data_IF_207726371012
#
_entry.id   IF_207726371012
#
_cell.length_a   1.000
_cell.length_b   1.000
_cell.length_c   1.000
_cell.angle_alpha   90.00
_cell.angle_beta   90.00
_cell.angle_gamma   90.00
#
_symmetry.space_group_name_H-M   'P 1'
#
loop_
_entity.id
_entity.type
_entity.pdbx_description
1 polymer ?
#
# COMPACT_ATOMS: atom_id res chain seq x y z
N UNK A 1 -5.72 6.28 -26.22
CA UNK A 1 -5.71 5.03 -25.56
C UNK A 1 -5.21 5.43 -24.22
N UNK A 2 -6.44 4.73 -22.95
CA UNK A 2 -6.94 5.24 -21.77
C UNK A 2 -5.28 4.60 -20.62
N UNK A 3 -4.06 5.26 -20.52
CA UNK A 3 -3.34 4.19 -19.64
C UNK A 3 -4.24 3.06 -18.41
N UNK A 4 -3.27 1.65 -18.10
CA UNK A 4 -4.29 1.25 -17.02
C UNK A 4 -4.15 2.28 -15.67
N UNK A 5 -5.30 1.91 -14.45
CA UNK A 5 -5.03 2.19 -13.47
C UNK A 5 -5.83 1.69 -12.53
N UNK A 6 -5.54 1.09 -11.28
CA UNK A 6 -6.20 0.75 -10.29
C UNK A 6 -6.87 2.17 -8.95
N UNK A 7 -7.92 1.91 -8.83
CA UNK A 7 -8.22 2.85 -7.81
C UNK A 7 -9.42 1.93 -7.08
N UNK A 8 -9.32 2.29 -5.99
CA UNK A 8 -9.83 1.97 -5.06
C UNK A 8 -10.09 2.90 -3.64
N UNK A 9 -11.69 2.97 -3.72
CA UNK A 9 -12.80 3.71 -3.31
C UNK A 9 -12.96 2.96 -1.35
N UNK A 10 -12.81 3.21 -0.42
CA UNK A 10 -13.21 2.90 1.06
C UNK A 10 -13.53 4.22 1.88
N UNK A 11 -15.17 4.11 2.45
CA UNK A 11 -14.99 4.88 3.59
C UNK A 11 -14.49 4.34 4.87
N UNK A 12 -14.36 5.25 5.97
CA UNK A 12 -13.97 4.44 6.89
C UNK A 12 -14.17 4.88 8.34
N UNK A 13 -14.56 4.06 9.64
CA UNK A 13 -15.32 5.17 10.30
C UNK A 13 -13.94 5.54 11.35
N UNK A 14 -13.13 6.90 10.73
CA UNK A 14 -11.81 6.96 11.65
C UNK A 14 -11.48 8.64 11.59
N UNK A 15 -10.75 9.18 11.70
CA UNK A 15 -10.05 10.21 11.86
C UNK A 15 -9.32 10.26 10.24
N UNK A 16 -9.19 11.63 9.72
CA UNK A 16 -7.75 11.66 8.96
C UNK A 16 -6.56 11.54 9.82
N UNK A 17 -6.65 11.84 10.75
CA UNK A 17 -4.64 11.85 11.60
C UNK A 17 -4.78 10.22 11.80
N UNK A 18 -5.71 10.01 12.03
CA UNK A 18 -5.38 8.19 12.67
C UNK A 18 -5.39 7.63 11.33
N UNK A 19 -5.72 7.37 10.31
CA UNK A 19 -5.61 7.10 9.02
C UNK A 19 -4.25 7.24 8.20
N UNK A 20 -3.58 9.03 8.35
CA UNK A 20 -2.71 9.24 8.11
C UNK A 20 -1.23 8.35 8.95
N UNK A 21 -1.49 8.14 10.26
CA UNK A 21 -0.69 7.25 11.21
C UNK A 21 -0.58 5.79 10.45
N UNK A 22 -2.30 5.12 10.39
CA UNK A 22 -1.87 4.05 10.13
C UNK A 22 -1.43 3.64 8.74
N UNK A 23 -0.97 4.33 7.64
CA UNK A 23 -0.23 4.50 6.72
C UNK A 23 0.81 5.10 6.55
N UNK A 24 1.72 5.38 7.61
CA UNK A 24 3.00 5.51 7.96
C UNK A 24 3.61 4.85 8.84
N UNK A 25 2.77 4.51 9.97
CA UNK A 25 4.14 4.01 11.13
C UNK A 25 3.80 2.40 11.40
N UNK A 26 5.11 1.98 11.24
CA UNK A 26 5.24 0.32 10.96
C UNK A 26 4.73 -0.46 12.37
N UNK A 27 3.86 0.28 13.16
CA UNK A 27 2.83 -0.75 13.72
C UNK A 27 2.25 -0.99 13.98
N UNK A 28 1.39 0.12 13.06
CA UNK A 28 0.15 -0.17 12.12
C UNK A 28 0.38 -0.96 10.95
N UNK A 29 1.06 -0.86 10.35
CA UNK A 29 1.48 -1.95 8.82
C UNK A 29 1.76 -3.05 9.44
N UNK A 30 2.46 -3.67 10.30
CA UNK A 30 2.63 -4.76 10.49
C UNK A 30 1.12 -5.66 11.03
N UNK A 31 0.35 -4.87 11.58
CA UNK A 31 -0.91 -5.57 11.87
C UNK A 31 -1.73 -5.75 10.46
N UNK A 32 -1.74 -4.75 9.67
CA UNK A 32 -3.28 -5.22 8.54
C UNK A 32 -2.36 -5.45 7.41
N UNK A 33 -0.74 -5.39 7.17
CA UNK A 33 -0.03 -5.72 6.01
C UNK A 33 0.41 -6.86 5.76
N UNK A 34 0.17 -7.66 6.30
CA UNK A 34 0.60 -9.39 6.66
C UNK A 34 2.25 -8.75 6.92
N UNK A 35 2.27 -8.49 8.25
CA UNK A 35 3.70 -8.44 9.14
C UNK A 35 4.40 -7.48 8.29
N UNK A 36 4.13 -6.29 7.24
CA UNK A 36 5.00 -5.63 6.21
C UNK A 36 5.45 -4.21 7.24
N UNK A 37 6.83 -4.14 7.32
CA UNK A 37 6.86 -2.76 8.31
C UNK A 37 7.00 -1.53 6.77
N UNK A 38 6.80 -0.29 6.79
CA UNK A 38 6.52 0.98 6.02
C UNK A 38 7.96 1.58 6.70
N UNK A 39 9.01 1.59 5.66
CA UNK A 39 10.17 2.61 6.44
C UNK A 39 10.21 3.77 5.21
N UNK A 40 9.85 5.50 6.43
CA UNK A 40 10.62 6.25 5.09
C UNK A 40 10.39 7.24 6.58
N UNK A 41 11.34 8.73 6.35
CA UNK A 41 11.00 9.83 7.03
C UNK A 41 10.17 10.89 6.41
N UNK A 42 9.21 9.77 5.64
CA UNK A 42 8.06 10.85 4.97
C UNK A 42 7.84 11.95 4.69
N UNK A 43 9.11 12.75 3.94
CA UNK A 43 9.31 14.14 3.31
C UNK A 43 9.75 13.36 1.61
N UNK A 44 9.44 14.30 1.41
CA UNK A 44 9.15 14.77 -0.40
C UNK A 44 10.68 14.21 -0.76
N UNK A 45 10.83 13.51 -2.13
CA UNK A 45 12.34 12.89 -1.84
C UNK A 45 13.45 11.76 -1.02
N UNK A 46 12.54 11.87 0.09
CA UNK A 46 12.88 10.20 1.00
C UNK A 46 12.93 9.62 0.43
N UNK A 47 13.47 8.48 0.74
CA UNK A 47 13.57 6.95 0.04
C UNK A 47 11.99 6.27 1.05
N UNK A 48 11.91 5.48 0.41
CA UNK A 48 10.60 4.41 1.07
C UNK A 48 10.35 3.18 0.30
N UNK A 49 10.82 2.14 1.44
CA UNK A 49 10.38 1.13 1.25
C UNK A 49 9.84 0.31 2.19
N UNK A 50 9.29 -1.09 1.92
CA UNK A 50 8.28 -2.20 2.65
C UNK A 50 9.08 -3.26 3.02
N UNK A 51 9.19 -3.79 3.96
CA UNK A 51 10.27 -4.76 4.56
C UNK A 51 9.01 -5.79 5.33
N UNK A 52 9.54 -7.20 4.69
CA UNK A 52 8.68 -8.26 5.54
C UNK A 52 9.62 -9.07 5.95
N UNK A 53 9.51 -9.73 6.97
CA UNK A 53 10.36 -10.41 7.50
C UNK A 53 11.67 -10.06 7.69
N UNK A 54 12.21 -8.92 7.59
CA UNK A 54 13.81 -8.02 7.38
C UNK A 54 14.11 -7.93 5.90
N UNK A 55 12.77 -8.65 5.11
CA UNK A 55 13.60 -8.27 3.91
C UNK A 55 12.97 -7.21 2.70
N UNK A 56 13.25 -6.62 2.44
CA UNK A 56 12.77 -5.49 1.48
C UNK A 56 12.16 -6.09 0.14
N UNK A 57 10.79 -5.74 -0.32
CA UNK A 57 10.06 -6.32 -1.50
C UNK A 57 9.76 -5.25 -2.18
N UNK A 58 9.41 -3.96 -1.89
CA UNK A 58 9.50 -2.47 -2.62
C UNK A 58 10.14 -1.64 -1.72
N UNK A 59 10.51 -0.78 -3.19
CA UNK A 59 11.25 0.57 -3.11
C UNK A 59 10.76 1.47 -3.55
N UNK A 60 10.89 2.64 -3.14
CA UNK A 60 10.24 3.93 -3.73
C UNK A 60 10.72 5.53 -3.37
N UNK A 61 9.85 6.27 -3.55
CA UNK A 61 10.50 7.52 -2.83
C UNK A 61 9.39 8.29 -2.78
N UNK A 62 9.23 9.53 -1.53
CA UNK A 62 7.97 10.02 -1.14
C UNK A 62 7.61 11.18 -2.05
N UNK A 63 6.63 11.05 -3.45
CA UNK A 63 6.67 12.31 -4.04
C UNK A 63 5.51 13.28 -3.29
N UNK A 64 5.05 12.96 -2.68
CA UNK A 64 3.79 14.30 -1.77
C UNK A 64 3.22 13.64 -0.52
N UNK A 65 3.50 14.64 0.12
CA UNK A 65 3.13 14.48 1.93
C UNK A 65 2.66 15.54 2.12
N UNK A 66 1.64 15.75 1.72
CA UNK A 66 0.26 16.67 2.85
C UNK A 66 -0.52 16.09 3.96
N UNK A 67 0.07 16.00 5.06
CA UNK A 67 -0.59 15.69 5.90
C UNK A 67 -1.79 16.46 6.39
N UNK A 68 -2.72 15.95 6.73
CA UNK A 68 -3.40 14.12 6.81
C UNK A 68 -4.03 13.69 5.43
N UNK A 69 -3.61 14.85 4.41
CA UNK A 69 -4.75 14.81 3.41
C UNK A 69 -4.54 14.12 1.96
N UNK A 70 -2.94 13.79 1.99
CA UNK A 70 -2.91 13.38 0.67
C UNK A 70 -1.23 12.63 0.45
N UNK A 71 -1.07 11.05 0.01
CA UNK A 71 0.58 10.41 0.68
C UNK A 71 0.58 10.06 -0.85
N UNK A 72 1.69 10.14 -1.54
CA UNK A 72 1.98 9.95 -2.81
C UNK A 72 3.71 9.37 -2.78
N UNK A 73 3.60 8.22 -3.22
CA UNK A 73 5.02 7.58 -3.43
C UNK A 73 5.50 6.49 -4.78
N UNK A 74 6.46 6.82 -4.91
CA UNK A 74 6.66 5.64 -6.71
C UNK A 74 6.76 4.20 -6.05
N UNK A 75 6.66 3.77 -6.65
CA UNK A 75 6.27 2.04 -6.25
C UNK A 75 7.02 1.26 -7.14
N UNK A 76 8.02 0.17 -6.64
CA UNK A 76 8.87 -0.59 -7.13
C UNK A 76 9.12 -2.01 -6.72
N UNK A 77 8.41 -3.29 -6.96
CA UNK A 77 8.41 -4.40 -6.77
C UNK A 77 10.20 -4.99 -6.89
N UNK A 78 10.89 -5.52 -5.87
CA UNK A 78 11.96 -5.95 -6.25
C UNK A 78 12.02 -7.01 -6.58
N UNK A 79 11.15 -8.50 -5.95
CA UNK A 79 11.08 -9.55 -5.56
C UNK A 79 11.49 -10.60 -7.04
N UNK A 80 10.24 -10.09 -7.66
CA UNK A 80 10.00 -10.49 -9.27
C UNK A 80 11.10 -9.96 -10.12
N UNK A 81 11.86 -10.54 -11.15
CA UNK A 81 12.88 -10.48 -11.99
C UNK A 81 11.83 -9.54 -12.83
N UNK A 82 11.00 -9.73 -13.33
CA UNK A 82 10.33 -9.39 -14.29
C UNK A 82 9.74 -7.49 -13.68
N UNK A 83 9.30 -7.71 -12.62
CA UNK A 83 9.39 -6.10 -12.00
C UNK A 83 10.26 -5.46 -11.92
N UNK A 84 11.03 -6.14 -11.17
CA UNK A 84 12.38 -5.51 -10.72
C UNK A 84 12.90 -4.71 -12.21
N UNK A 85 12.88 -5.45 -13.70
CA UNK A 85 12.83 -4.39 -14.24
C UNK A 85 12.45 -3.19 -15.19
N UNK A 86 11.39 -3.18 -14.51
CA UNK A 86 10.24 -2.31 -14.94
C UNK A 86 10.56 -0.85 -14.37
N UNK A 87 10.19 0.28 -14.93
CA UNK A 87 10.41 1.13 -14.10
C UNK A 87 9.64 1.08 -13.10
N UNK A 88 9.37 2.20 -11.87
CA UNK A 88 8.32 2.62 -10.40
C UNK A 88 6.97 3.03 -11.47
N UNK A 89 5.98 2.30 -10.49
CA UNK A 89 4.87 2.90 -10.85
C UNK A 89 4.75 4.37 -9.51
N UNK A 90 3.26 4.63 -9.86
CA UNK A 90 2.89 5.58 -8.51
C UNK A 90 1.91 5.31 -7.81
N UNK A 91 1.22 5.35 -6.44
CA UNK A 91 0.67 4.91 -5.27
C UNK A 91 0.03 6.18 -4.76
N UNK A 92 -1.02 6.75 -4.89
CA UNK A 92 -1.30 8.08 -4.23
C UNK A 92 -2.44 7.63 -3.12
N UNK A 93 -2.69 8.00 -1.93
CA UNK A 93 -3.65 7.84 -0.97
C UNK A 93 -4.30 9.66 -1.01
N UNK A 94 -5.50 9.46 -1.36
CA UNK A 94 -6.02 10.79 -1.09
C UNK A 94 -7.24 10.63 0.09
N UNK A 95 -7.05 11.42 1.41
CA UNK A 95 -7.78 11.20 2.47
C UNK A 95 -9.20 12.36 2.33
N UNK A 96 -10.05 12.00 2.27
CA UNK A 96 -11.21 13.51 2.98
C UNK A 96 -12.06 12.70 3.61
N UNK A 97 -12.65 13.88 4.97
CA UNK A 97 -13.77 13.91 6.20
C UNK A 97 -14.74 14.31 5.15
N UNK A 98 -15.55 13.10 5.54
CA UNK A 98 -16.69 12.90 5.97
C UNK A 98 -17.91 12.60 6.89
N UNK A 99 -17.99 13.97 7.69
CA UNK A 99 -18.47 13.96 9.20
C UNK A 99 -17.73 12.55 9.78
N UNK A 100 -18.29 11.96 10.52
CA UNK A 100 -17.93 10.65 11.21
C UNK A 100 -17.03 9.59 10.28
N UNK A 101 -16.56 9.95 8.77
CA UNK A 101 -16.00 8.99 8.17
C UNK A 101 -14.86 9.70 7.52
N UNK A 102 -13.90 8.63 7.03
CA UNK A 102 -12.96 9.20 6.21
C UNK A 102 -13.73 8.51 4.73
N UNK A 103 -13.62 9.61 3.97
CA UNK A 103 -13.30 9.21 2.06
C UNK A 103 -11.45 8.63 1.92
N UNK A 104 -11.64 7.76 2.00
CA UNK A 104 -9.95 6.88 1.22
C UNK A 104 -10.28 6.73 -0.12
N UNK A 105 -9.22 7.42 -1.01
CA UNK A 105 -9.53 6.86 -2.27
C UNK A 105 -7.57 6.33 -2.77
N UNK A 106 -7.48 5.07 -2.90
CA UNK A 106 -6.13 4.84 -3.20
C UNK A 106 -6.12 4.60 -4.77
N UNK A 107 -4.94 4.85 -5.44
CA UNK A 107 -4.89 5.50 -6.62
C UNK A 107 -3.34 4.53 -6.96
N UNK A 108 -3.70 3.38 -8.12
CA UNK A 108 -2.11 3.13 -8.22
C UNK A 108 -2.45 2.85 -9.53
N UNK A 109 -0.90 3.60 -10.53
CA UNK A 109 -1.31 4.07 -11.69
C UNK A 109 0.33 4.64 -12.37
N UNK A 110 0.68 4.60 -13.55
CA UNK A 110 1.38 5.36 -14.07
C UNK A 110 2.11 3.66 -14.58
N UNK A 111 1.77 2.64 -14.48
CA UNK A 111 2.43 1.13 -14.55
C UNK A 111 3.71 1.36 -15.77
N UNK A 112 4.44 0.87 -16.09
CA UNK A 112 5.31 0.33 -17.28
C UNK A 112 4.41 -0.72 -18.17
N UNK A 113 4.98 -0.38 -19.82
CA UNK A 113 3.92 -1.05 -20.57
C UNK A 113 3.50 -2.64 -20.35
N UNK A 114 2.82 -3.31 -20.48
CA UNK A 114 2.76 -4.92 -20.47
C UNK A 114 3.29 -5.10 -18.61
N UNK A 115 2.68 -4.50 -17.67
CA UNK A 115 3.32 -4.65 -16.43
C UNK A 115 3.04 -5.47 -15.77
N UNK A 116 3.66 -6.55 -15.08
CA UNK A 116 3.55 -8.13 -14.85
C UNK A 116 3.37 -7.17 -13.35
N UNK A 117 2.87 -6.39 -12.60
CA UNK A 117 2.32 -5.61 -11.24
C UNK A 117 1.17 -5.28 -11.58
N UNK A 118 0.53 -5.43 -12.15
CA UNK A 118 -0.87 -4.66 -12.43
C UNK A 118 -1.84 -5.74 -11.54
N UNK A 119 -1.23 -7.33 -12.17
CA UNK A 119 -2.49 -8.34 -11.63
C UNK A 119 -2.32 -8.35 -10.11
N UNK A 120 -0.87 -8.30 -9.68
CA UNK A 120 -0.74 -8.80 -8.27
C UNK A 120 -1.62 -7.33 -7.02
N UNK A 121 -1.18 -6.42 -7.61
CA UNK A 121 -1.57 -5.23 -7.32
C UNK A 121 -3.69 -4.71 -6.69
N UNK A 122 -3.84 -5.47 -8.22
CA UNK A 122 -5.00 -5.81 -8.40
C UNK A 122 -5.54 -6.41 -7.28
N UNK A 123 -5.10 -7.00 -6.48
CA UNK A 123 -5.62 -8.25 -5.91
C UNK A 123 -5.12 -7.90 -4.59
N UNK A 124 -3.77 -7.31 -4.42
CA UNK A 124 -3.45 -7.38 -2.93
C UNK A 124 -4.14 -6.07 -2.50
N UNK A 125 -4.15 -5.08 -3.43
CA UNK A 125 -4.65 -3.78 -2.34
C UNK A 125 -6.58 -3.98 -2.10
N UNK A 126 -7.35 -4.28 -2.45
CA UNK A 126 -8.35 -4.35 -1.74
C UNK A 126 -8.52 -5.24 -0.23
N UNK A 127 -7.19 -6.23 -0.16
CA UNK A 127 -7.62 -7.41 1.00
C UNK A 127 -6.46 -6.40 2.34
N UNK A 128 -5.58 -5.80 1.46
CA UNK A 128 -4.53 -4.76 2.54
C UNK A 128 -5.45 -3.53 2.95
N UNK A 129 -6.46 -3.28 2.36
CA UNK A 129 -7.38 -2.14 2.72
C UNK A 129 -8.53 -2.72 3.44
N UNK A 130 -9.26 -3.77 3.65
CA UNK A 130 -10.13 -4.37 4.30
C UNK A 130 -9.25 -4.36 5.48
N UNK A 131 -8.06 -4.99 5.46
CA UNK A 131 -7.91 -5.41 6.82
C UNK A 131 -7.32 -4.01 7.70
N UNK A 132 -7.22 -2.64 7.15
CA UNK A 132 -6.78 -1.32 7.54
C UNK A 132 -8.20 -0.95 7.88
N UNK A 133 -9.31 -1.13 7.37
CA UNK A 133 -10.32 -0.91 7.66
C UNK A 133 -11.29 -1.10 8.78
N UNK A 134 -11.13 -3.01 8.74
CA UNK A 134 -11.68 -3.48 9.98
C UNK A 134 -10.50 -3.26 11.53
N UNK A 135 -9.60 -3.00 11.29
CA UNK A 135 -8.03 -2.14 12.30
C UNK A 135 -8.84 -1.47 12.85
N UNK A 136 -8.51 0.00 12.14
CA UNK A 136 -9.34 1.10 12.29
C UNK A 136 -11.03 0.98 12.99
N UNK A 137 -11.86 0.60 12.22
CA UNK A 137 -12.75 0.55 13.17
C UNK A 137 -13.11 -0.28 14.47
N UNK A 138 -12.35 -1.75 14.21
CA UNK A 138 -13.20 -2.49 15.30
C UNK A 138 -11.98 -2.93 16.56
N UNK A 139 -10.59 -2.09 15.65
CA UNK A 139 -9.52 -2.38 16.47
C UNK A 139 -8.73 -3.80 16.34
N UNK A 140 -9.23 -4.80 15.49
CA UNK A 140 -8.84 -6.40 15.12
C UNK A 140 -8.33 -5.93 13.28
N UNK A 141 -7.41 -6.52 12.70
CA UNK A 141 -6.93 -6.38 11.58
C UNK A 141 -7.84 -7.77 11.28
N UNK A 142 -8.32 -8.13 9.46
CA UNK A 142 -8.60 -9.23 8.85
C UNK A 142 -7.31 -10.20 9.06
N UNK A 143 -7.69 -11.76 9.09
CA UNK A 143 -6.78 -12.38 8.85
C UNK A 143 -6.58 -13.05 6.64
N UNK A 144 -6.15 -12.52 6.18
CA UNK A 144 -6.23 -13.02 4.18
C UNK A 144 -5.44 -13.99 3.99
N UNK A 145 -5.57 -15.02 4.16
CA UNK A 145 -4.30 -15.56 3.38
C UNK A 145 -3.60 -15.17 2.25
N UNK A 146 -2.16 -15.27 2.14
CA UNK A 146 -1.62 -15.14 1.26
C UNK A 146 -2.15 -15.82 -0.80
N UNK A 147 -1.86 -17.05 0.25
CA UNK A 147 -2.06 -17.98 -1.13
C UNK A 147 -3.69 -17.61 -2.07
N UNK A 148 -4.38 -16.99 -1.18
CA UNK A 148 -5.63 -16.32 -1.53
C UNK A 148 -5.24 -15.36 -3.07
N UNK A 149 -4.18 -14.55 -2.92
CA UNK A 149 -3.71 -13.27 -3.55
C UNK A 149 -2.72 -13.67 -4.74
N UNK A 150 -2.45 -14.82 -4.99
CA UNK A 150 -1.55 -15.68 -5.90
C UNK A 150 -0.22 -15.18 -5.70
N UNK A 151 0.46 -14.42 -5.07
CA UNK A 151 1.78 -13.58 -4.89
C UNK A 151 2.66 -14.45 -4.34
N UNK A 152 3.10 -15.15 -5.21
CA UNK A 152 3.97 -16.55 -4.26
C UNK A 152 5.43 -16.00 -4.16
N UNK A 153 5.99 -14.87 -4.79
CA UNK A 153 7.34 -14.21 -3.94
C UNK A 153 7.27 -13.49 -2.79
N UNK A 154 5.97 -13.11 -2.13
CA UNK A 154 5.59 -12.52 -1.05
C UNK A 154 5.16 -13.58 -0.17
N UNK A 155 4.68 -14.62 -0.66
CA UNK A 155 4.01 -15.82 0.54
C UNK A 155 5.54 -16.41 0.87
N UNK A 156 6.04 -17.14 -0.15
CA UNK A 156 7.35 -17.28 0.08
C UNK A 156 8.12 -16.75 1.50
N UNK A 157 8.48 -15.79 1.46
CA UNK A 157 8.99 -14.60 2.42
C UNK A 157 8.42 -14.56 3.91
N UNK A 158 7.20 -14.51 3.40
CA UNK A 158 6.12 -14.46 4.77
C UNK A 158 6.22 -15.63 5.74
N UNK A 159 6.57 -16.47 4.82
CA UNK A 159 6.20 -18.28 5.48
C UNK A 159 7.98 -18.64 6.31
N UNK A 160 8.82 -17.69 5.85
CA UNK A 160 10.85 -17.87 5.81
C UNK A 160 10.66 -16.94 7.14
#
# INVERSE_FOLDING_TARGET
MRKPEFVYVSYIETTPERLWEALTSSDFTKRYWWNTSVVSDWKVGSPFSLVLNGQTTDVGEILEADRPRRLSYSFHHILNEAARKERPSRVTFAIEPHGKLVKLTLTHEDFAEDSVVIDGISKGWPAIMSSLKSMLETGAPLVIPLDALFIAELDEVYRS
#
